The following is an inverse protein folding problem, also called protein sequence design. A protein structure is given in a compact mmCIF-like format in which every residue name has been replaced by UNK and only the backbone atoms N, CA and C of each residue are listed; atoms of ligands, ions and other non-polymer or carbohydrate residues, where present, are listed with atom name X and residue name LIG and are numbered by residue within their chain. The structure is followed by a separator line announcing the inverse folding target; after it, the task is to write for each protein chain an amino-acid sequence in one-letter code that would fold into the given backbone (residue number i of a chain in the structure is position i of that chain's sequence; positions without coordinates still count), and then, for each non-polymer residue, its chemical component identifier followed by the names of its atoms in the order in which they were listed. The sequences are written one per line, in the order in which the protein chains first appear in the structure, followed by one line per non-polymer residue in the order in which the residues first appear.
data_IF_267814759612
#
_entry.id   IF_267814759612
#
_cell.length_a   1.000
_cell.length_b   1.000
_cell.length_c   1.000
_cell.angle_alpha   90.00
_cell.angle_beta   90.00
_cell.angle_gamma   90.00
#
_symmetry.space_group_name_H-M   'P 1'
#
loop_
_entity.id
_entity.type
_entity.pdbx_description
1 polymer ?
#
# COMPACT_ATOMS: atom_id res chain seq x y z
N UNK A 1 -1.94 -14.01 -18.71
CA UNK A 1 -1.17 -13.32 -18.60
C UNK A 1 -0.38 -13.29 -17.08
N UNK A 2 -1.93 -13.23 -15.84
CA UNK A 2 -1.53 -12.61 -14.31
C UNK A 2 -0.29 -13.73 -13.92
N UNK A 3 0.19 -14.92 -14.03
CA UNK A 3 1.08 -15.48 -13.10
C UNK A 3 2.37 -15.09 -14.07
N UNK A 4 2.70 -14.40 -14.98
CA UNK A 4 4.05 -14.66 -15.86
C UNK A 4 4.44 -13.28 -14.60
N UNK A 5 4.05 -12.26 -14.27
CA UNK A 5 4.90 -11.10 -13.69
C UNK A 5 5.18 -11.60 -12.64
N UNK A 6 3.91 -12.38 -11.29
CA UNK A 6 4.57 -12.31 -10.18
C UNK A 6 5.15 -13.41 -10.29
N UNK A 7 5.13 -14.66 -10.71
CA UNK A 7 6.38 -15.79 -10.93
C UNK A 7 7.68 -15.20 -10.99
N UNK A 8 7.90 -14.14 -12.11
CA UNK A 8 9.17 -13.48 -12.10
C UNK A 8 9.31 -12.34 -10.91
N UNK A 9 8.76 -11.76 -10.61
CA UNK A 9 9.13 -11.34 -8.91
C UNK A 9 9.23 -12.10 -8.10
N UNK A 10 8.60 -13.23 -7.52
CA UNK A 10 8.86 -14.39 -7.24
C UNK A 10 10.72 -15.08 -7.35
N UNK A 11 10.51 -15.04 -8.51
CA UNK A 11 12.39 -15.77 -8.88
C UNK A 11 13.23 -14.59 -8.55
N UNK A 12 12.79 -13.09 -8.86
CA UNK A 12 13.62 -12.44 -8.68
C UNK A 12 14.48 -12.33 -6.85
N UNK A 13 13.43 -12.84 -6.27
CA UNK A 13 13.31 -12.63 -4.55
C UNK A 13 14.03 -13.78 -4.26
N UNK A 14 14.13 -14.93 -4.96
CA UNK A 14 14.46 -15.87 -4.48
C UNK A 14 16.06 -15.84 -4.74
N UNK A 15 16.11 -15.56 -6.04
CA UNK A 15 17.88 -14.91 -6.13
C UNK A 15 18.59 -14.87 -5.78
N UNK A 16 17.95 -13.07 -5.32
CA UNK A 16 18.20 -12.04 -4.25
C UNK A 16 18.89 -13.06 -2.76
N UNK A 17 17.86 -13.79 -2.30
CA UNK A 17 18.24 -14.27 -1.05
C UNK A 17 18.53 -15.79 -0.80
N UNK A 18 19.25 -16.38 -2.25
CA UNK A 18 20.66 -17.17 -2.80
C UNK A 18 21.90 -16.56 -2.58
N UNK A 19 21.87 -15.52 -3.23
CA UNK A 19 23.12 -14.62 -3.06
C UNK A 19 23.20 -13.68 -1.39
N UNK A 20 22.26 -13.89 -1.21
CA UNK A 20 22.89 -12.90 0.36
C UNK A 20 23.08 -14.38 0.93
N UNK A 21 22.42 -15.64 1.28
CA UNK A 21 22.73 -16.28 2.04
C UNK A 21 24.44 -16.63 1.73
N UNK A 22 24.51 -17.32 0.36
CA UNK A 22 25.99 -17.21 -0.01
C UNK A 22 27.22 -16.77 0.63
N UNK A 23 27.10 -15.26 0.34
CA UNK A 23 27.85 -14.45 1.49
C UNK A 23 28.20 -14.49 2.49
N UNK A 24 27.23 -14.74 3.51
CA UNK A 24 27.32 -15.14 4.88
C UNK A 24 27.99 -16.32 4.63
N UNK A 25 27.97 -17.48 4.31
CA UNK A 25 28.25 -19.06 4.72
C UNK A 25 29.31 -18.66 3.96
N UNK A 26 30.05 -18.13 3.10
CA UNK A 26 31.65 -17.85 2.62
C UNK A 26 32.66 -17.28 3.68
N UNK A 27 31.53 -16.11 4.23
CA UNK A 27 32.33 -15.38 5.94
C UNK A 27 32.11 -16.56 7.03
N UNK A 28 31.57 -16.88 7.01
CA UNK A 28 31.24 -18.21 7.87
C UNK A 28 31.73 -19.29 8.14
N UNK A 29 31.77 -19.74 7.02
CA UNK A 29 33.14 -20.78 6.60
C UNK A 29 34.57 -20.38 6.73
N UNK A 30 34.95 -18.94 6.20
CA UNK A 30 36.08 -18.58 6.65
C UNK A 30 36.55 -18.54 8.14
N UNK A 31 35.38 -17.72 8.76
CA UNK A 31 35.86 -17.61 10.77
C UNK A 31 36.22 -18.67 11.07
N UNK A 32 34.92 -20.49 10.88
CA UNK A 32 35.40 -21.42 11.37
C UNK A 32 36.75 -21.95 10.81
N UNK A 33 36.94 -22.19 9.74
CA UNK A 33 38.22 -22.63 9.48
C UNK A 33 39.22 -22.25 10.08
N UNK A 34 39.32 -20.95 10.06
CA UNK A 34 40.46 -19.74 10.51
C UNK A 34 40.56 -19.94 12.38
N UNK A 35 39.29 -20.22 12.97
CA UNK A 35 38.77 -20.02 14.40
C UNK A 35 40.15 -20.67 15.52
N UNK A 36 41.09 -22.09 15.06
CA UNK A 36 41.86 -22.55 15.37
C UNK A 36 43.20 -22.11 15.53
N UNK A 37 43.68 -21.01 14.64
CA UNK A 37 44.60 -20.63 14.30
C UNK A 37 45.38 -19.03 14.63
N UNK A 38 46.27 -18.64 15.25
CA UNK A 38 46.39 -16.78 15.74
C UNK A 38 46.03 -16.96 14.74
N UNK A 39 45.68 -15.41 14.83
CA UNK A 39 45.83 -13.88 13.58
C UNK A 39 46.87 -14.12 12.81
N UNK A 40 47.92 -14.18 13.48
CA UNK A 40 49.68 -13.61 12.78
C UNK A 40 50.13 -14.59 11.71
N UNK A 41 49.53 -16.07 12.11
CA UNK A 41 49.85 -17.10 11.12
C UNK A 41 48.77 -17.52 9.92
N UNK A 42 47.01 -16.21 9.84
CA UNK A 42 46.56 -16.38 8.65
C UNK A 42 47.27 -15.99 7.60
N UNK A 43 47.26 -16.63 6.82
CA UNK A 43 47.94 -16.09 5.23
C UNK A 43 47.09 -14.56 4.43
N UNK A 44 47.77 -13.71 3.92
CA UNK A 44 46.94 -12.79 3.17
C UNK A 44 46.28 -13.13 2.04
N UNK A 45 45.10 -12.24 1.94
CA UNK A 45 44.03 -12.99 1.04
C UNK A 45 44.73 -12.73 -0.44
N UNK A 46 44.39 -13.76 -1.17
CA UNK A 46 44.67 -13.42 -2.48
C UNK A 46 44.06 -12.47 -3.67
N UNK A 47 44.51 -12.01 -4.40
CA UNK A 47 44.28 -10.84 -5.89
C UNK A 47 42.68 -11.03 -5.73
N UNK A 48 42.97 -12.89 -6.19
CA UNK A 48 41.31 -13.20 -7.04
C UNK A 48 40.16 -12.97 -6.23
N UNK A 49 40.88 -13.99 -4.48
CA UNK A 49 39.52 -13.77 -3.37
C UNK A 49 39.50 -12.42 -2.93
N UNK A 50 40.49 -11.23 -2.90
CA UNK A 50 39.89 -10.02 -2.58
C UNK A 50 38.90 -9.06 -3.68
N UNK A 51 39.40 -9.43 -4.95
CA UNK A 51 37.87 -8.83 -5.89
C UNK A 51 36.97 -9.70 -5.95
N UNK A 52 36.90 -10.93 -5.58
CA UNK A 52 35.98 -12.10 -5.54
C UNK A 52 34.69 -11.58 -4.44
N UNK A 53 35.09 -11.40 -3.37
CA UNK A 53 34.70 -10.70 -1.76
C UNK A 53 34.09 -9.39 -2.28
N UNK A 54 35.06 -8.48 -3.07
CA UNK A 54 34.38 -7.17 -2.90
C UNK A 54 33.52 -7.35 -4.18
N UNK A 55 32.92 -8.02 -4.96
CA UNK A 55 32.21 -7.86 -6.47
C UNK A 55 31.12 -8.86 -5.30
N UNK A 56 31.00 -9.69 -4.94
CA UNK A 56 30.14 -10.81 -3.82
C UNK A 56 29.47 -9.22 -2.67
N UNK A 57 30.16 -8.19 -2.41
CA UNK A 57 29.79 -7.49 -1.37
C UNK A 57 28.87 -6.89 -1.72
N UNK A 58 28.91 -6.30 -3.27
CA UNK A 58 28.19 -5.06 -3.78
C UNK A 58 26.96 -5.59 -4.49
N UNK A 59 27.08 -7.25 -4.86
CA UNK A 59 25.87 -7.63 -5.41
C UNK A 59 24.88 -8.13 -4.54
N UNK A 60 25.52 -8.49 -3.22
CA UNK A 60 24.68 -8.57 -1.49
C UNK A 60 23.70 -7.20 -1.51
N UNK A 61 24.28 -6.22 -1.30
CA UNK A 61 23.79 -4.87 -0.98
C UNK A 61 23.01 -4.47 -2.19
N UNK A 62 22.99 -4.52 -3.50
CA UNK A 62 22.41 -4.25 -4.32
C UNK A 62 21.28 -5.38 -4.41
N UNK A 63 20.92 -6.50 -4.35
CA UNK A 63 20.01 -7.61 -4.86
C UNK A 63 19.28 -7.44 -3.07
N UNK A 64 19.83 -7.05 -1.72
CA UNK A 64 19.09 -7.04 -1.05
C UNK A 64 18.10 -5.91 -0.64
N UNK A 65 18.22 -4.56 -1.43
CA UNK A 65 17.23 -3.70 -1.56
C UNK A 65 16.73 -4.13 -2.74
N UNK A 66 16.73 -4.58 -3.78
CA UNK A 66 16.17 -4.99 -5.19
C UNK A 66 14.72 -5.57 -4.23
N UNK A 67 15.41 -6.88 -3.67
CA UNK A 67 14.14 -7.84 -2.80
C UNK A 67 13.03 -7.19 -2.32
N UNK A 68 13.64 -6.20 -1.19
CA UNK A 68 12.47 -5.54 -0.36
C UNK A 68 11.97 -5.04 -1.15
N UNK A 69 12.63 -4.01 -1.52
CA UNK A 69 11.25 -2.86 -3.31
C UNK A 69 10.21 -3.85 -3.96
N UNK A 70 10.83 -4.76 -4.75
CA UNK A 70 10.13 -5.69 -5.37
C UNK A 70 9.40 -6.62 -4.65
N UNK A 71 9.37 -6.87 -3.11
CA UNK A 71 8.14 -7.44 -2.22
C UNK A 71 7.11 -6.50 -1.62
N UNK A 72 7.78 -4.78 -1.72
CA UNK A 72 6.62 -3.89 -1.84
C UNK A 72 6.00 -4.10 -2.73
N UNK A 73 6.32 -3.96 -4.23
CA UNK A 73 5.47 -3.55 -4.64
C UNK A 73 4.64 -4.87 -5.05
N UNK A 74 4.52 -5.96 -4.89
CA UNK A 74 4.18 -7.50 -5.26
C UNK A 74 2.81 -7.34 -3.50
N UNK A 75 3.20 -6.74 -2.52
CA UNK A 75 2.25 -6.21 -1.83
C UNK A 75 1.11 -5.29 -2.30
N UNK A 76 1.30 -4.30 -2.73
CA UNK A 76 1.00 -3.12 -3.35
C UNK A 76 -0.36 -3.45 -4.50
N UNK A 77 0.49 -4.37 -5.15
CA UNK A 77 -0.10 -5.16 -6.38
C UNK A 77 -1.63 -6.07 -5.83
N UNK A 78 -0.98 -7.01 -5.03
CA UNK A 78 -1.99 -7.72 -4.32
C UNK A 78 -3.09 -6.59 -3.69
N UNK A 79 -2.58 -6.02 -2.82
CA UNK A 79 -3.98 -4.96 -1.63
C UNK A 79 -4.73 -4.31 -2.95
N UNK A 80 -4.33 -3.78 -4.19
CA UNK A 80 -4.76 -2.93 -5.29
C UNK A 80 -5.84 -4.06 -6.15
N UNK A 81 -5.46 -5.27 -6.08
CA UNK A 81 -6.19 -6.67 -7.00
C UNK A 81 -7.29 -6.28 -6.01
N UNK A 82 -7.05 -6.96 -4.98
CA UNK A 82 -8.17 -7.17 -3.81
C UNK A 82 -8.82 -6.00 -4.09
N UNK A 83 -8.87 -4.62 -3.19
CA UNK A 83 -9.65 -3.50 -3.31
C UNK A 83 -9.98 -3.65 -4.75
N UNK A 84 -9.80 -3.75 -5.60
CA UNK A 84 -10.71 -3.56 -7.09
C UNK A 84 -12.15 -4.51 -7.04
N UNK A 85 -11.27 -5.84 -6.95
CA UNK A 85 -12.52 -7.11 -7.15
C UNK A 85 -13.42 -6.28 -6.22
N UNK A 86 -13.19 -6.64 -4.95
CA UNK A 86 -14.20 -5.97 -3.98
C UNK A 86 -14.92 -5.09 -4.14
N UNK A 87 -14.82 -3.54 -4.95
CA UNK A 87 -15.37 -3.01 -5.09
C UNK A 87 -15.99 -3.26 -6.64
N UNK A 88 -15.34 -4.01 -7.44
CA UNK A 88 -16.20 -4.33 -8.10
C UNK A 88 -17.90 -5.41 -8.17
N UNK A 89 -17.44 -5.94 -7.05
CA UNK A 89 -18.60 -7.25 -6.64
C UNK A 89 -19.35 -6.34 -6.04
N UNK A 90 -19.57 -5.37 -5.24
CA UNK A 90 -20.26 -4.43 -4.76
C UNK A 90 -20.98 -3.70 -6.00
N UNK A 91 -20.33 -3.19 -7.00
CA UNK A 91 -21.02 -2.07 -7.66
C UNK A 91 -21.67 -3.13 -8.84
N UNK A 92 -21.11 -4.19 -9.07
CA UNK A 92 -22.53 -5.16 -10.08
C UNK A 92 -23.32 -5.56 -9.35
N UNK A 93 -23.84 -4.91 -8.45
CA UNK A 93 -25.28 -5.75 -7.64
C UNK A 93 -25.99 -4.11 -8.34
N UNK A 94 -25.51 -3.36 -8.17
CA UNK A 94 -26.28 -1.70 -8.78
C UNK A 94 -26.87 -2.12 -10.25
N UNK A 95 -28.28 -1.30 -10.90
CA UNK A 95 -28.36 -1.21 -12.02
C UNK A 95 -29.22 0.23 -12.30
N UNK A 96 -29.21 0.56 -12.77
CA UNK A 96 -30.05 2.20 -13.41
C UNK A 96 -31.11 1.63 -14.25
N UNK A 97 -32.27 2.02 -13.10
CA UNK A 97 -33.89 1.65 -13.44
C UNK A 97 -34.87 3.46 -14.18
N UNK A 98 -35.44 2.95 -15.02
CA UNK A 98 -36.27 4.66 -14.92
C UNK A 98 -37.74 3.94 -14.18
N UNK A 99 -38.17 4.87 -13.72
CA UNK A 99 -39.16 4.47 -13.04
C UNK A 99 -40.46 5.20 -13.71
N UNK A 100 -41.48 4.63 -14.04
CA UNK A 100 -42.70 4.58 -15.09
C UNK A 100 -43.44 5.45 -14.97
N UNK A 101 -43.78 5.92 -13.59
CA UNK A 101 -44.22 7.49 -13.36
C UNK A 101 -43.77 8.46 -13.14
N UNK A 102 -42.24 8.71 -13.82
CA UNK A 102 -41.34 9.66 -13.64
C UNK A 102 -41.16 10.42 -12.42
N UNK A 103 -40.86 11.76 -11.79
CA UNK A 103 -41.19 12.61 -10.93
C UNK A 103 -41.64 13.60 -10.87
N UNK A 104 -42.26 13.87 -9.92
CA UNK A 104 -42.97 15.04 -9.88
C UNK A 104 -43.16 15.61 -8.66
N UNK A 105 -43.26 17.10 -9.03
CA UNK A 105 -42.48 18.22 -7.97
C UNK A 105 -43.93 18.07 -6.56
N UNK A 106 -43.29 18.17 -5.44
CA UNK A 106 -44.26 18.04 -4.48
C UNK A 106 -44.85 18.96 -4.56
N UNK A 107 -46.35 18.81 -3.87
CA UNK A 107 -47.08 20.15 -4.23
C UNK A 107 -47.37 21.74 -3.49
N UNK A 108 -45.96 21.37 -2.66
CA UNK A 108 -45.81 22.76 -2.03
C UNK A 108 -44.44 23.26 -3.03
N UNK A 109 -44.18 22.76 -4.17
CA UNK A 109 -43.00 23.35 -5.28
C UNK A 109 -43.75 24.42 -5.95
N UNK A 110 -43.76 25.70 -6.17
CA UNK A 110 -44.62 26.74 -6.71
C UNK A 110 -43.58 27.14 -8.34
N UNK A 111 -41.96 26.63 -8.33
CA UNK A 111 -41.57 26.81 -9.46
C UNK A 111 -41.61 26.03 -10.84
N UNK A 112 -42.78 25.07 -10.44
CA UNK A 112 -42.51 24.68 -11.44
C UNK A 112 -44.42 23.98 -12.05
N UNK A 113 -45.12 24.53 -13.11
CA UNK A 113 -46.23 24.62 -13.43
C UNK A 113 -46.70 23.38 -12.70
N UNK A 114 -48.20 23.41 -12.60
CA UNK A 114 -48.67 22.01 -12.56
C UNK A 114 -48.95 21.06 -13.40
N UNK A 115 -48.63 19.81 -12.88
CA UNK A 115 -48.64 18.63 -13.57
C UNK A 115 -47.47 18.20 -14.46
N UNK A 116 -46.30 19.21 -13.88
CA UNK A 116 -44.88 18.62 -14.49
C UNK A 116 -44.61 17.43 -14.49
N UNK A 117 -43.38 17.01 -15.22
CA UNK A 117 -43.14 15.51 -14.86
C UNK A 117 -42.18 15.59 -15.58
N UNK A 118 -40.85 14.65 -14.99
CA UNK A 118 -39.57 14.42 -15.46
C UNK A 118 -39.22 13.18 -15.64
N UNK A 119 -38.16 12.64 -16.49
CA UNK A 119 -38.19 11.53 -16.29
C UNK A 119 -37.22 11.26 -14.76
N UNK A 120 -37.13 9.96 -14.48
CA UNK A 120 -36.72 9.43 -13.01
C UNK A 120 -35.80 8.43 -12.90
N UNK A 121 -34.47 8.87 -12.98
CA UNK A 121 -33.59 7.75 -13.31
C UNK A 121 -32.85 7.53 -11.36
N UNK A 122 -32.97 6.18 -10.87
CA UNK A 122 -31.84 5.63 -9.64
C UNK A 122 -31.31 4.52 -10.05
N UNK A 123 -30.34 4.51 -9.27
CA UNK A 123 -29.25 3.75 -8.87
C UNK A 123 -30.19 2.75 -7.85
N UNK A 124 -30.41 1.61 -8.26
CA UNK A 124 -31.14 0.38 -7.25
C UNK A 124 -30.34 -0.91 -7.32
N UNK A 125 -30.73 -1.86 -6.50
CA UNK A 125 -30.16 -3.46 -5.86
C UNK A 125 -30.67 -3.43 -7.20
N UNK A 126 -30.44 -4.43 -8.01
CA UNK A 126 -30.67 -5.25 -9.14
C UNK A 126 -31.59 -6.24 -8.66
N UNK A 127 -33.02 -5.99 -8.55
CA UNK A 127 -33.72 -7.27 -8.12
C UNK A 127 -33.80 -8.83 -8.88
N UNK A 128 -32.93 -8.82 -9.88
CA UNK A 128 -32.61 -10.22 -10.37
C UNK A 128 -31.97 -11.00 -9.52
N UNK A 129 -31.45 -10.13 -8.19
CA UNK A 129 -30.40 -10.83 -7.18
C UNK A 129 -31.62 -10.88 -5.67
N UNK A 130 -31.23 -12.10 -5.19
CA UNK A 130 -31.86 -12.40 -4.00
C UNK A 130 -31.56 -11.56 -2.99
N UNK A 131 -32.25 -11.15 -2.59
CA UNK A 131 -32.34 -10.06 -0.92
C UNK A 131 -31.65 -10.62 0.13
N UNK A 132 -31.47 -11.55 0.21
CA UNK A 132 -30.57 -12.31 1.44
C UNK A 132 -29.06 -12.57 1.19
N UNK A 133 -28.76 -12.56 -0.36
CA UNK A 133 -27.68 -12.62 -0.76
C UNK A 133 -27.02 -11.23 -1.26
N UNK A 134 -27.93 -10.38 -1.52
CA UNK A 134 -27.64 -8.77 -1.61
C UNK A 134 -26.97 -8.05 0.29
N UNK A 135 -27.66 -8.42 1.18
CA UNK A 135 -27.49 -8.34 2.43
C UNK A 135 -26.16 -9.13 3.36
N UNK A 136 -25.91 -10.09 3.10
CA UNK A 136 -24.62 -10.48 3.16
C UNK A 136 -23.50 -10.29 1.87
N UNK A 137 -23.84 -10.01 1.32
CA UNK A 137 -22.53 -9.59 0.01
C UNK A 137 -21.98 -7.54 0.75
N UNK A 138 -23.62 -6.90 1.12
CA UNK A 138 -23.27 -5.17 1.92
C UNK A 138 -22.54 -5.75 3.07
N UNK A 139 -22.84 -6.94 4.25
CA UNK A 139 -22.33 -6.50 5.24
C UNK A 139 -20.86 -7.04 4.88
N UNK A 140 -20.82 -7.99 4.54
CA UNK A 140 -18.87 -8.33 4.44
C UNK A 140 -18.15 -7.46 3.68
N UNK A 141 -19.29 -6.81 2.49
CA UNK A 141 -17.86 -5.63 2.00
C UNK A 141 -18.09 -4.45 2.55
N UNK A 142 -18.17 -3.93 3.55
CA UNK A 142 -18.37 -2.42 4.55
C UNK A 142 -17.52 -3.54 5.26
N UNK A 143 -17.08 -4.44 6.21
CA UNK A 143 -16.34 -4.57 7.00
C UNK A 143 -14.97 -4.73 6.12
N UNK A 144 -14.77 -5.54 4.83
CA UNK A 144 -13.21 -5.79 4.02
C UNK A 144 -13.17 -4.80 3.61
N UNK A 145 -14.19 -3.80 2.97
CA UNK A 145 -13.76 -2.06 2.38
C UNK A 145 -12.78 -0.83 3.85
N UNK A 146 -14.01 -1.34 4.66
CA UNK A 146 -13.47 -0.45 5.94
C UNK A 146 -11.99 -1.01 6.37
N UNK A 147 -12.01 -2.31 6.89
CA UNK A 147 -10.64 -2.41 7.05
C UNK A 147 -9.57 -2.37 6.05
N UNK A 148 -9.99 -2.60 4.70
CA UNK A 148 -8.82 -1.95 3.51
C UNK A 148 -8.63 -0.23 4.20
N UNK A 149 -9.16 -0.19 4.29
CA UNK A 149 -8.90 1.77 4.05
C UNK A 149 -8.89 2.49 5.59
N UNK A 150 -8.75 1.65 6.64
CA UNK A 150 -7.63 1.99 7.61
C UNK A 150 -5.91 1.22 7.95
N UNK A 151 -6.16 0.05 6.73
CA UNK A 151 -4.59 0.39 6.08
C UNK A 151 -3.56 0.97 6.01
N UNK A 152 -4.36 2.16 5.14
CA UNK A 152 -3.07 3.28 4.35
C UNK A 152 -2.92 4.16 5.20
N UNK A 153 -3.75 5.01 6.58
CA UNK A 153 -3.81 5.70 7.17
C UNK A 153 -2.76 5.17 8.33
N UNK A 154 -2.45 3.80 8.76
CA UNK A 154 -1.63 3.37 9.54
C UNK A 154 -0.49 3.09 9.21
N UNK A 155 -0.31 2.90 7.96
CA UNK A 155 1.11 2.64 7.26
C UNK A 155 1.60 3.40 7.01
N UNK A 156 0.96 4.67 6.08
CA UNK A 156 1.60 5.62 5.97
C UNK A 156 2.62 7.25 6.98
N UNK A 157 1.80 7.16 8.30
CA UNK A 157 2.89 7.35 9.38
C UNK A 157 4.36 6.56 9.23
N UNK A 158 4.09 5.29 9.72
CA UNK A 158 5.12 4.75 9.73
C UNK A 158 6.46 4.90 8.85
N UNK A 159 6.12 4.85 7.79
CA UNK A 159 6.74 5.12 7.10
C UNK A 159 7.16 6.25 6.44
N UNK A 160 6.27 7.80 6.97
CA UNK A 160 6.68 9.28 7.12
C UNK A 160 7.69 9.03 7.73
N UNK A 161 7.53 8.48 9.15
CA UNK A 161 8.22 8.51 9.98
C UNK A 161 10.38 7.96 9.55
N UNK A 162 9.95 6.80 8.64
CA UNK A 162 11.47 5.98 8.89
C UNK A 162 11.74 6.70 7.73
N UNK A 163 11.34 7.23 6.78
CA UNK A 163 11.91 8.60 5.76
C UNK A 163 12.33 9.67 6.03
N UNK A 164 11.75 10.33 7.44
CA UNK A 164 12.19 11.71 8.18
C UNK A 164 13.42 11.30 8.95
N UNK A 165 13.66 9.90 9.24
CA UNK A 165 14.70 9.09 9.80
C UNK A 165 16.09 9.08 8.88
N UNK A 166 15.86 8.73 8.10
CA UNK A 166 17.19 8.44 7.06
C UNK A 166 17.23 9.69 6.45
N UNK A 167 16.16 10.92 5.57
CA UNK A 167 16.67 12.25 5.94
C UNK A 167 17.60 12.96 6.68
N UNK A 168 17.03 12.75 8.01
CA UNK A 168 17.64 13.44 8.93
C UNK A 168 19.54 12.93 8.90
N UNK A 169 19.49 11.41 9.06
CA UNK A 169 20.97 10.75 8.69
C UNK A 169 21.84 11.16 7.16
N UNK A 170 20.92 11.06 6.46
CA UNK A 170 21.52 12.11 5.03
C UNK A 170 22.18 13.58 4.86
N UNK A 171 21.20 13.93 6.08
CA UNK A 171 21.86 15.52 6.33
C UNK A 171 22.35 15.95 6.98
N UNK A 172 22.42 14.51 8.75
CA UNK A 172 23.72 15.28 9.27
C UNK A 172 25.04 14.88 8.60
N UNK A 173 25.46 13.42 7.64
CA UNK A 173 25.95 13.20 7.20
C UNK A 173 26.84 14.14 6.13
N UNK A 174 26.36 14.98 5.67
CA UNK A 174 26.56 16.13 4.72
C UNK A 174 26.48 16.98 4.97
N UNK A 175 26.13 17.64 5.94
CA UNK A 175 25.88 18.98 7.17
C UNK A 175 27.38 19.99 6.81
N UNK A 176 28.61 18.96 6.95
CA UNK A 176 29.52 19.87 6.30
C UNK A 176 29.94 20.56 5.56
N UNK A 177 29.13 19.76 4.19
CA UNK A 177 29.64 19.87 2.81
C UNK A 177 28.16 20.65 1.98
N UNK A 178 26.99 21.02 2.57
CA UNK A 178 25.98 21.64 2.60
C UNK A 178 25.89 23.26 3.06
N UNK A 179 25.81 23.85 1.95
CA UNK A 179 25.57 25.09 1.59
C UNK A 179 24.08 25.59 2.57
N UNK A 180 23.93 26.81 3.16
CA UNK A 180 22.94 27.26 4.23
C UNK A 180 21.78 27.17 3.28
N UNK A 181 21.47 27.41 1.84
CA UNK A 181 20.40 27.30 1.25
C UNK A 181 19.47 26.07 1.32
N UNK A 182 20.92 25.35 0.63
CA UNK A 182 20.25 23.41 0.61
C UNK A 182 19.83 23.00 1.71
N UNK A 183 20.62 23.38 3.26
CA UNK A 183 19.89 23.31 4.33
C UNK A 183 18.59 23.31 4.70
N UNK A 184 17.85 24.99 4.40
CA UNK A 184 17.03 25.43 4.20
C UNK A 184 15.61 24.74 2.95
N UNK A 185 16.25 24.16 2.23
CA UNK A 185 15.45 23.50 1.49
C UNK A 185 14.58 22.25 2.02
N UNK A 186 15.82 21.31 2.01
CA UNK A 186 15.53 19.80 3.09
C UNK A 186 15.07 20.27 4.11
N UNK A 187 15.17 21.03 4.97
CA UNK A 187 13.87 21.50 6.14
C UNK A 187 12.58 21.52 5.40
N UNK A 188 12.34 22.47 4.76
CA UNK A 188 11.11 22.76 4.04
C UNK A 188 10.60 21.59 3.27
N UNK A 189 11.19 20.60 2.97
CA UNK A 189 10.73 19.62 2.10
C UNK A 189 10.36 18.40 3.01
N UNK A 190 10.69 18.47 4.34
CA UNK A 190 10.56 17.95 6.07
C UNK A 190 9.67 18.20 6.17
N UNK A 191 9.43 19.65 6.66
CA UNK A 191 8.42 20.09 6.73
C UNK A 191 6.92 19.63 6.11
N UNK A 192 7.24 19.92 4.72
CA UNK A 192 6.34 19.40 3.80
C UNK A 192 5.49 17.74 3.59
N UNK A 193 6.38 17.30 3.95
CA UNK A 193 6.13 15.76 3.95
C UNK A 193 5.25 15.76 5.23
N UNK A 194 6.11 16.10 6.45
CA UNK A 194 5.02 15.89 7.89
C UNK A 194 3.82 16.23 7.66
N UNK A 195 3.37 17.66 7.08
CA UNK A 195 1.98 18.01 7.09
C UNK A 195 1.46 17.44 6.26
N UNK A 196 2.10 17.14 5.05
CA UNK A 196 0.95 16.13 4.22
C UNK A 196 0.67 14.78 4.79
N UNK A 197 1.78 14.18 5.80
CA UNK A 197 1.30 13.03 6.43
C UNK A 197 0.21 12.93 7.27
N UNK A 198 -0.04 14.30 7.95
CA UNK A 198 -0.79 14.88 9.15
C UNK A 198 -2.12 15.29 8.83
N UNK A 199 -2.41 15.57 7.37
CA UNK A 199 -3.34 15.72 6.70
C UNK A 199 -3.96 14.90 6.30
N UNK A 200 -3.23 14.19 5.68
CA UNK A 200 -3.79 13.20 4.79
C UNK A 200 -4.21 11.75 6.21
N UNK A 201 -3.66 11.85 7.09
CA UNK A 201 -4.10 10.81 8.26
C UNK A 201 -4.87 11.55 9.07
N UNK A 202 -5.37 12.41 9.40
CA UNK A 202 -6.49 13.60 9.28
C UNK A 202 -7.74 13.43 8.58
N UNK A 203 -7.51 13.41 7.16
CA UNK A 203 -8.51 13.48 6.53
C UNK A 203 -9.20 11.89 5.89
N UNK A 204 -8.16 11.10 6.23
CA UNK A 204 -8.43 9.31 5.39
C UNK A 204 -9.19 9.16 7.14
N UNK A 205 -8.48 9.02 8.10
CA UNK A 205 -9.31 7.95 9.35
C UNK A 205 -10.63 8.70 9.69
N UNK A 206 -11.12 9.17 9.68
CA UNK A 206 -12.36 9.44 9.96
C UNK A 206 -13.45 8.80 8.91
N UNK A 207 -13.30 8.88 7.65
CA UNK A 207 -13.81 8.19 6.72
C UNK A 207 -14.12 6.64 7.17
N UNK A 208 -12.61 6.35 7.07
CA UNK A 208 -11.98 4.87 7.54
C UNK A 208 -13.02 4.37 8.63
N UNK A 209 -12.78 5.37 10.04
CA UNK A 209 -13.53 4.62 10.94
C UNK A 209 -15.09 4.48 11.06
N UNK A 210 -15.82 5.83 10.01
CA UNK A 210 -17.22 5.87 9.78
C UNK A 210 -17.75 4.57 9.22
N UNK A 211 -17.19 4.02 8.57
CA UNK A 211 -17.49 2.81 7.46
C UNK A 211 -17.05 1.96 7.88
N UNK A 212 -16.27 1.48 8.94
CA UNK A 212 -15.84 0.48 9.82
C UNK A 212 -16.89 0.23 11.07
N UNK A 213 -17.12 1.34 11.21
CA UNK A 213 -18.50 1.66 12.45
C UNK A 213 -19.71 1.16 12.10
N UNK A 214 -19.59 2.27 10.63
CA UNK A 214 -21.49 1.40 9.93
C UNK A 214 -21.22 -0.05 9.42
N UNK A 215 -20.61 -0.51 9.17
CA UNK A 215 -20.74 -2.03 9.06
C UNK A 215 -20.70 -2.77 10.78
N UNK A 216 -20.39 -2.67 11.59
CA UNK A 216 -21.36 -3.15 12.94
C UNK A 216 -22.95 -2.53 13.21
N UNK A 217 -23.11 -1.32 12.54
CA UNK A 217 -24.48 -0.91 13.05
C UNK A 217 -25.57 -1.35 11.76
N UNK A 218 -24.84 -1.40 10.66
CA UNK A 218 -26.29 -1.40 9.45
C UNK A 218 -26.24 -3.12 9.26
N UNK A 219 -26.13 -3.96 10.30
CA UNK A 219 -26.72 -5.63 10.68
C UNK A 219 -28.05 -5.42 9.78
N UNK A 220 -29.25 -4.80 9.85
CA UNK A 220 -30.26 -5.42 9.59
C UNK A 220 -30.99 -3.68 8.90
N UNK A 221 -30.06 -2.99 8.49
CA UNK A 221 -30.69 -1.87 7.06
C UNK A 221 -30.21 -0.96 5.96
N UNK A 222 -30.48 -1.84 4.80
CA UNK A 222 -29.91 -1.00 3.54
C UNK A 222 -29.24 -0.41 4.02
N UNK A 223 -27.50 -0.54 3.15
CA UNK A 223 -26.27 -0.32 3.19
C UNK A 223 -26.34 1.34 2.33
N UNK A 224 -25.54 2.42 2.30
CA UNK A 224 -25.71 3.58 1.75
C UNK A 224 -26.22 3.57 0.50
N UNK A 225 -26.80 4.07 -0.37
CA UNK A 225 -26.96 4.56 -1.53
C UNK A 225 -25.93 5.21 -1.93
#
# INVERSE_FOLDING_TARGET
MRGQAANVLIIGIAISDIVYLMYYVDGGTWEYLNKAIPQQCIPPNSQIFAYYSWILFILKDAFRRVSAWLGMFLAIIRYLILKYVVTMINQGRYLIIEYPKGWKPDKSCTMYPPNTTFPYFARVQNPAIDVFFQEHISEKYLLIDGILKCIPPILYPFLAVGLVIELKKVREGRKILMGRDEENDMIHVTRLVICMTIAYFLSETPVGVSQFYMSFIQGEGFGPL
#
